data_IF_733782463808
#
_entry.id   IF_733782463808
#
_cell.length_a   1.000
_cell.length_b   1.000
_cell.length_c   1.000
_cell.angle_alpha   90.00
_cell.angle_beta   90.00
_cell.angle_gamma   90.00
#
_symmetry.space_group_name_H-M   'P 1'
#
loop_
_entity.id
_entity.type
_entity.pdbx_description
1 polymer ?
#
# COMPACT_ATOMS: atom_id res chain seq x y z
N UNK A 1 -12.64 8.15 7.75
CA UNK A 1 -11.22 7.15 7.47
C UNK A 1 -9.94 8.66 7.37
N UNK A 2 -8.97 8.50 7.43
CA UNK A 2 -7.88 9.67 7.10
C UNK A 2 -7.34 9.60 6.22
N UNK A 3 -7.76 9.39 4.53
CA UNK A 3 -7.75 9.20 4.04
C UNK A 3 -8.36 10.04 2.56
N UNK A 4 -8.19 10.92 1.54
CA UNK A 4 -8.93 11.18 0.50
C UNK A 4 -8.96 9.70 -0.30
N UNK A 5 -10.16 9.95 -1.13
CA UNK A 5 -10.26 8.37 -1.79
C UNK A 5 -9.48 8.53 -3.23
N UNK A 6 -9.44 9.56 -3.38
CA UNK A 6 -8.48 10.19 -4.79
C UNK A 6 -7.32 9.45 -4.77
N UNK A 7 -6.35 9.21 -3.68
CA UNK A 7 -5.27 8.96 -3.64
C UNK A 7 -5.00 7.44 -4.06
N UNK A 8 -5.66 6.66 -3.96
CA UNK A 8 -5.90 4.86 -4.36
C UNK A 8 -6.50 4.91 -5.72
N UNK A 9 -6.96 6.15 -6.44
CA UNK A 9 -7.06 6.19 -7.92
C UNK A 9 -5.38 5.42 -8.51
N UNK A 10 -5.43 4.62 -10.14
CA UNK A 10 -4.72 4.31 -11.28
C UNK A 10 -4.69 5.48 -11.59
N UNK A 11 -3.35 6.39 -11.86
CA UNK A 11 -3.58 7.50 -12.53
C UNK A 11 -4.29 7.54 -13.81
N UNK A 12 -4.45 6.51 -14.70
CA UNK A 12 -5.22 6.20 -15.99
C UNK A 12 -6.54 6.22 -15.83
N UNK A 13 -7.45 5.95 -14.88
CA UNK A 13 -8.69 5.64 -14.08
C UNK A 13 -8.96 6.88 -12.98
N UNK A 14 -9.79 7.60 -13.92
CA UNK A 14 -11.00 8.53 -12.47
C UNK A 14 -11.51 7.37 -11.87
N UNK A 15 -11.90 8.08 -9.99
CA UNK A 15 -12.46 7.16 -9.12
C UNK A 15 -12.22 5.73 -9.64
N UNK A 16 -11.19 5.38 -9.74
CA UNK A 16 -10.49 3.76 -9.70
C UNK A 16 -10.55 2.92 -8.11
N UNK A 17 -10.94 4.32 -7.50
CA UNK A 17 -10.55 3.76 -5.62
C UNK A 17 -11.53 3.02 -5.52
N UNK A 18 -12.77 2.95 -6.26
CA UNK A 18 -13.87 1.77 -5.79
C UNK A 18 -13.33 0.67 -6.09
N UNK A 19 -12.10 0.37 -6.80
CA UNK A 19 -11.50 -1.04 -6.79
C UNK A 19 -10.38 -1.68 -5.44
N UNK A 20 -10.27 -0.55 -4.82
CA UNK A 20 -9.38 -0.92 -3.05
C UNK A 20 -10.96 -1.55 -2.56
N UNK A 21 -9.83 -2.71 -1.94
CA UNK A 21 -10.94 -3.38 -0.75
C UNK A 21 -10.93 -3.02 -0.03
N UNK A 22 -11.68 -3.04 1.11
CA UNK A 22 -12.82 -1.93 1.99
C UNK A 22 -11.76 -2.47 3.23
N UNK A 23 -11.89 -3.39 3.58
CA UNK A 23 -11.43 -4.33 4.87
C UNK A 23 -9.58 -4.05 4.66
N UNK A 24 -9.34 -3.43 3.65
CA UNK A 24 -7.46 -3.52 3.27
C UNK A 24 -7.30 -1.95 3.68
N UNK A 25 -8.52 -1.04 2.85
CA UNK A 25 -8.47 0.68 3.89
C UNK A 25 -8.77 0.81 5.06
N UNK A 26 -9.69 -0.12 5.91
CA UNK A 26 -10.01 0.06 7.37
C UNK A 26 -8.64 0.19 8.27
N UNK A 27 -7.96 -0.94 7.56
CA UNK A 27 -7.01 -1.86 8.55
C UNK A 27 -5.48 -0.70 8.45
N UNK A 28 -5.44 -0.53 7.09
CA UNK A 28 -4.59 0.64 6.69
C UNK A 28 -4.79 2.22 7.49
N UNK A 29 -6.16 2.50 7.58
CA UNK A 29 -6.46 3.62 8.46
C UNK A 29 -6.33 3.75 9.84
N UNK A 30 -6.10 2.49 10.15
CA UNK A 30 -5.88 2.46 11.54
C UNK A 30 -4.43 2.23 12.07
N UNK A 31 -3.86 1.58 11.41
CA UNK A 31 -1.89 1.76 11.27
C UNK A 31 -1.48 2.93 10.93
N UNK A 32 -2.41 4.22 10.41
CA UNK A 32 -1.93 6.03 10.27
C UNK A 32 -2.47 6.15 11.28
N UNK A 33 -3.43 5.97 11.68
CA UNK A 33 -3.80 6.20 13.47
C UNK A 33 -2.82 6.46 14.66
N UNK A 34 -2.36 4.48 14.31
CA UNK A 34 -1.01 4.24 15.66
C UNK A 34 0.17 4.83 15.10
N UNK A 35 0.25 5.30 13.92
CA UNK A 35 1.40 5.85 13.84
C UNK A 35 1.37 7.38 13.97
N UNK A 36 0.63 7.97 14.43
CA UNK A 36 0.33 9.75 13.99
C UNK A 36 1.31 10.28 13.32
N UNK A 37 1.67 10.03 11.99
CA UNK A 37 2.15 10.70 10.86
C UNK A 37 1.06 10.75 10.12
N UNK A 38 1.33 11.32 9.03
CA UNK A 38 0.89 11.09 7.46
C UNK A 38 1.71 10.07 6.60
N UNK A 39 0.48 9.46 5.82
CA UNK A 39 0.74 8.11 5.18
C UNK A 39 0.88 8.72 3.72
N UNK A 40 1.29 9.25 2.48
CA UNK A 40 1.41 9.81 1.38
C UNK A 40 1.49 8.37 1.09
N UNK A 41 0.58 8.39 -0.04
CA UNK A 41 0.32 6.89 -0.72
C UNK A 41 0.95 7.23 -2.54
N UNK A 42 1.88 6.72 -2.69
CA UNK A 42 2.43 7.00 -3.98
C UNK A 42 1.82 6.30 -5.20
N UNK A 43 1.55 5.38 -4.86
CA UNK A 43 0.75 3.87 -5.60
C UNK A 43 -0.76 3.69 -5.00
N UNK A 44 -1.88 3.04 -4.93
CA UNK A 44 -2.56 2.64 -4.58
C UNK A 44 -2.82 1.57 -5.56
N UNK A 45 -4.83 1.58 -5.78
CA UNK A 45 -4.85 0.59 -7.33
C UNK A 45 -4.13 1.08 -8.55
N UNK A 46 -4.26 0.18 -9.23
CA UNK A 46 -3.45 -0.14 -10.39
C UNK A 46 -4.20 -0.96 -11.52
N UNK A 47 -4.75 -0.01 -12.52
CA UNK A 47 -5.33 -1.28 -13.79
C UNK A 47 -4.38 -1.88 -14.43
N UNK A 48 -4.81 -2.46 -15.29
CA UNK A 48 -3.44 -3.60 -15.85
C UNK A 48 -2.78 -3.17 -16.75
N UNK A 49 -3.92 -1.70 -17.08
CA UNK A 49 -2.77 -1.18 -18.40
C UNK A 49 -1.41 0.09 -17.57
N UNK A 50 -1.85 0.19 -16.61
CA UNK A 50 -0.85 1.41 -16.29
C UNK A 50 -0.06 0.35 -15.11
N UNK A 51 -0.37 -0.80 -14.68
CA UNK A 51 0.29 -1.64 -14.11
C UNK A 51 1.29 -2.17 -15.34
N UNK A 52 1.02 -2.73 -16.57
CA UNK A 52 2.02 -2.71 -17.29
C UNK A 52 3.26 -1.53 -17.38
N UNK A 53 2.99 -0.68 -17.96
CA UNK A 53 3.24 1.08 -18.41
C UNK A 53 4.34 1.32 -17.56
N UNK A 54 4.49 0.28 -15.48
CA UNK A 54 5.26 1.17 -14.71
C UNK A 54 5.88 -0.56 -14.45
N UNK A 55 5.91 -1.18 -14.74
CA UNK A 55 6.71 -2.34 -15.26
C UNK A 55 6.63 -3.40 -13.72
N UNK A 56 4.79 -3.32 -13.63
CA UNK A 56 4.75 -3.46 -12.10
C UNK A 56 4.52 -5.73 -13.09
N UNK A 57 4.94 -6.47 -12.13
CA UNK A 57 4.68 -7.94 -12.03
C UNK A 57 2.87 -7.85 -12.91
N UNK A 58 2.78 -9.25 -13.76
CA UNK A 58 0.94 -8.97 -14.08
C UNK A 58 0.37 -9.63 -12.63
N UNK A 59 0.83 -10.04 -11.92
CA UNK A 59 0.31 -10.76 -10.70
C UNK A 59 -0.01 -9.77 -9.20
N UNK A 60 0.26 -8.49 -9.42
CA UNK A 60 0.39 -7.05 -8.89
C UNK A 60 -0.64 -6.90 -8.17
N UNK A 61 -0.06 -7.17 -6.14
CA UNK A 61 -1.18 -6.88 -5.33
C UNK A 61 -2.35 -5.63 -5.83
N UNK A 62 -1.56 -5.25 -6.35
CA UNK A 62 -1.78 -3.40 -6.55
C UNK A 62 -3.20 -4.22 -7.62
N UNK A 63 -3.02 -4.66 -8.36
CA UNK A 63 -4.37 -4.86 -9.26
C UNK A 63 -5.66 -5.38 -8.92
N UNK A 64 -5.46 -5.84 -7.56
CA UNK A 64 -6.49 -6.63 -7.26
C UNK A 64 -6.80 -5.73 -6.08
N UNK A 65 -6.27 -4.34 -5.82
CA UNK A 65 -7.04 -3.46 -4.65
C UNK A 65 -6.69 -3.86 -3.09
N UNK A 66 -5.86 -4.09 -3.10
CA UNK A 66 -4.83 -5.02 -1.85
C UNK A 66 -3.38 -4.60 -1.40
N UNK A 67 -3.48 -3.56 -1.96
CA UNK A 67 -1.69 -2.80 -2.03
C UNK A 67 -1.61 -1.33 -2.15
N UNK A 68 -0.70 -0.84 -1.60
CA UNK A 68 -0.58 0.19 -1.24
C UNK A 68 1.03 0.50 -0.91
N UNK A 69 1.73 1.25 -1.30
CA UNK A 69 3.28 1.90 -1.47
C UNK A 69 2.90 3.02 -0.70
N UNK A 70 3.65 3.55 0.40
CA UNK A 70 3.61 4.63 1.38
C UNK A 70 5.06 5.69 1.18
N UNK A 71 5.00 6.77 1.12
CA UNK A 71 6.03 7.44 1.03
C UNK A 71 6.87 7.34 2.00
N UNK A 72 8.37 7.26 2.20
CA UNK A 72 9.28 6.85 3.41
C UNK A 72 10.54 7.16 3.07
N UNK A 73 11.07 8.26 3.01
CA UNK A 73 12.18 8.47 2.37
C UNK A 73 13.23 8.56 3.31
N UNK A 74 13.39 8.32 4.75
CA UNK A 74 13.95 8.10 6.12
C UNK A 74 13.70 6.58 6.68
N UNK A 75 14.44 6.54 7.23
CA UNK A 75 14.47 5.23 8.15
C UNK A 75 13.88 5.72 9.10
N UNK A 76 13.58 6.82 10.01
CA UNK A 76 12.62 7.56 11.06
C UNK A 76 11.24 7.09 10.65
N UNK A 77 10.96 7.17 9.20
CA UNK A 77 9.61 7.34 8.62
C UNK A 77 9.06 5.93 8.58
N UNK A 78 10.14 4.89 7.75
CA UNK A 78 10.18 3.87 7.82
C UNK A 78 10.04 2.67 8.99
N UNK A 79 10.86 2.89 9.84
CA UNK A 79 10.90 2.22 11.38
C UNK A 79 8.54 2.63 12.18
N UNK A 80 8.52 3.81 11.74
CA UNK A 80 6.94 4.12 12.43
C UNK A 80 6.25 3.73 11.58
N UNK A 81 6.31 4.11 10.02
CA UNK A 81 5.09 2.99 9.24
C UNK A 81 5.45 1.30 9.58
N UNK A 82 6.48 0.79 9.08
CA UNK A 82 6.50 -0.67 9.65
C UNK A 82 6.13 -1.04 10.97
N UNK A 83 5.98 -0.17 11.81
CA UNK A 83 5.95 -0.35 13.31
C UNK A 83 4.63 -0.53 13.65
N UNK A 84 3.56 0.52 12.74
CA UNK A 84 2.25 0.33 12.74
C UNK A 84 1.56 -0.24 12.34
N UNK A 85 2.04 -0.82 10.91
CA UNK A 85 1.44 -1.82 10.06
C UNK A 85 1.35 -3.33 10.43
N UNK A 86 3.00 -3.48 11.35
CA UNK A 86 2.57 -4.83 11.94
C UNK A 86 1.87 -5.01 13.40
N UNK A 87 1.33 -3.84 13.72
CA UNK A 87 0.68 -4.06 15.09
C UNK A 87 -0.56 -4.17 14.28
N UNK A 88 -1.26 -3.53 13.25
CA UNK A 88 -3.19 -3.93 12.73
C UNK A 88 -2.52 -5.07 12.12
N UNK A 89 -1.87 -6.06 11.80
CA UNK A 89 -2.05 -7.34 11.58
C UNK A 89 -1.32 -7.58 10.51
N UNK A 90 -0.68 -6.24 9.46
CA UNK A 90 -0.11 -6.40 8.37
C UNK A 90 1.08 -7.21 8.27
N UNK A 91 1.33 -8.62 7.60
CA UNK A 91 2.33 -9.36 7.60
C UNK A 91 3.01 -9.50 6.33
N UNK A 92 2.90 -8.62 5.13
CA UNK A 92 3.56 -8.49 3.90
C UNK A 92 4.51 -7.44 4.03
N UNK A 93 5.26 -6.69 3.92
CA UNK A 93 5.64 -5.56 3.95
C UNK A 93 7.18 -5.62 2.76
N UNK A 94 6.91 -4.80 2.26
CA UNK A 94 8.23 -4.20 1.02
C UNK A 94 9.02 -3.43 1.25
N UNK A 95 9.87 -3.04 1.82
CA UNK A 95 11.15 -2.31 2.18
C UNK A 95 12.04 -1.63 1.01
N UNK A 96 11.55 -0.35 0.56
CA UNK A 96 12.24 0.22 -0.46
C UNK A 96 13.02 1.19 -0.23
N UNK A 97 13.73 1.99 -1.43
CA UNK A 97 14.65 3.10 -0.90
C UNK A 97 13.84 4.44 -0.27
N UNK A 98 12.48 4.44 -1.21
CA UNK A 98 12.00 6.05 -0.51
C UNK A 98 10.17 5.39 -0.49
N UNK A 99 10.02 3.90 -0.28
CA UNK A 99 9.03 3.71 0.27
C UNK A 99 8.36 2.87 0.89
N UNK A 100 7.61 2.49 1.59
CA UNK A 100 7.31 1.29 2.09
C UNK A 100 5.75 0.26 1.43
N UNK A 101 6.12 -0.33 1.30
CA UNK A 101 4.77 -1.40 -0.09
C UNK A 101 4.56 -2.09 1.49
N UNK A 102 3.11 -2.46 1.47
CA UNK A 102 1.93 -3.27 2.04
C UNK A 102 0.58 -3.54 1.53
N UNK A 103 0.72 -4.84 1.53
CA UNK A 103 -0.41 -5.87 0.95
C UNK A 103 -0.54 -6.58 1.82
N UNK A 104 -2.23 -7.22 1.57
CA UNK A 104 -3.00 -8.89 2.33
C UNK A 104 -3.19 -9.57 1.52
N UNK A 105 -2.69 -9.17 0.25
CA UNK A 105 -2.79 -10.29 -0.89
C UNK A 105 -3.04 -11.77 -0.28
N UNK A 106 -4.33 -12.52 -0.33
CA UNK A 106 -4.59 -13.63 -0.17
C UNK A 106 -3.71 -15.25 -1.09
N UNK A 107 -3.37 -15.01 -1.90
CA UNK A 107 -2.43 -15.32 -2.77
C UNK A 107 -1.13 -15.38 -2.87
N UNK A 108 -0.76 -14.72 -2.06
CA UNK A 108 0.59 -14.61 -1.63
C UNK A 108 1.31 -15.25 0.00
N UNK A 109 2.88 -15.09 -0.16
CA UNK A 109 3.12 -16.08 1.18
C UNK A 109 2.70 -15.05 1.99
N UNK A 110 2.66 -15.51 3.64
CA UNK A 110 2.30 -14.49 4.90
C UNK A 110 3.55 -14.44 5.72
N UNK A 111 3.55 -13.55 6.42
CA UNK A 111 5.01 -13.48 7.56
C UNK A 111 6.28 -13.27 6.85
N UNK A 112 5.71 -12.50 5.50
CA UNK A 112 7.48 -11.99 5.24
C UNK A 112 8.07 -10.24 5.06
N UNK A 113 8.80 -10.11 4.63
CA UNK A 113 9.84 -8.80 4.45
C UNK A 113 10.59 -9.12 3.56
N UNK A 114 10.57 -7.97 2.52
CA UNK A 114 11.46 -8.44 1.28
C UNK A 114 12.08 -6.67 1.12
N UNK A 115 13.06 -6.68 0.71
CA UNK A 115 13.63 -5.24 0.28
C UNK A 115 13.72 -5.34 -1.22
N UNK A 116 13.94 -4.20 -2.21
CA UNK A 116 14.42 -4.27 -3.31
C UNK A 116 15.79 -3.96 -4.04
#
# INVERSE_FOLDING_TARGET
>A
MFFEYSEFNSPDEIDSYINMDVSFLNKLSKARELAAIGFKITSGYRSDAHNTKVGGVPSSSHTIGRAVDIYAPTSTQKYIIINALLQVGFNRIGVAKNFIHVDDDPSKSEDVIWTY
#
